data_IF_976603128267
#
_entry.id   IF_976603128267
#
_cell.length_a   1.000
_cell.length_b   1.000
_cell.length_c   1.000
_cell.angle_alpha   90.00
_cell.angle_beta   90.00
_cell.angle_gamma   90.00
#
_symmetry.space_group_name_H-M   'P 1'
#
loop_
_entity.id
_entity.type
_entity.pdbx_description
1 polymer ?
#
# COMPACT_ATOMS: atom_id res chain seq x y z
N UNK A 1 -4.12 86.50 -17.62
CA UNK A 1 -4.25 85.36 -18.88
C UNK A 1 -3.65 84.38 -18.22
N UNK A 2 -5.03 83.59 -18.61
CA UNK A 2 -5.22 82.11 -18.24
C UNK A 2 -3.94 80.93 -18.17
N UNK A 3 -3.95 80.53 -17.25
CA UNK A 3 -3.10 78.94 -16.80
C UNK A 3 -3.99 78.29 -15.56
N UNK A 4 -4.72 77.42 -15.94
CA UNK A 4 -5.07 76.39 -14.92
C UNK A 4 -3.75 75.59 -14.54
N UNK A 5 -3.53 74.76 -13.25
CA UNK A 5 -3.24 73.43 -13.08
C UNK A 5 -4.15 73.54 -11.71
N UNK A 6 -4.57 72.18 -12.18
CA UNK A 6 -5.22 70.89 -11.29
C UNK A 6 -4.32 70.36 -10.67
N UNK A 7 -4.00 70.18 -9.48
CA UNK A 7 -3.38 69.11 -9.11
C UNK A 7 -3.84 69.11 -7.44
N UNK A 8 -3.74 67.45 -7.25
CA UNK A 8 -4.40 66.56 -5.98
C UNK A 8 -5.68 66.64 -5.76
N UNK A 9 -6.14 65.84 -6.23
CA UNK A 9 -6.93 64.51 -6.02
C UNK A 9 -6.61 62.91 -6.24
N UNK A 10 -6.07 62.22 -5.65
CA UNK A 10 -5.65 61.15 -5.96
C UNK A 10 -5.10 60.19 -5.29
N UNK A 11 -5.17 60.73 -3.80
CA UNK A 11 -5.15 59.97 -2.39
C UNK A 11 -6.00 58.84 -1.99
N UNK A 12 -7.02 58.19 -2.11
CA UNK A 12 -8.38 57.88 -1.42
C UNK A 12 -9.26 56.61 -2.08
N UNK A 13 -8.61 56.07 -3.38
CA UNK A 13 -9.43 54.92 -3.81
C UNK A 13 -8.07 54.11 -3.96
N UNK A 14 -6.78 53.80 -3.28
CA UNK A 14 -5.67 52.78 -3.45
C UNK A 14 -5.60 52.16 -2.00
N UNK A 15 -6.12 52.71 -0.86
CA UNK A 15 -6.37 51.75 0.36
C UNK A 15 -7.43 51.13 0.67
N UNK A 16 -8.44 51.13 -0.09
CA UNK A 16 -9.98 50.21 0.30
C UNK A 16 -9.89 49.06 -0.65
N UNK A 17 -8.93 48.75 -1.54
CA UNK A 17 -8.68 47.57 -2.26
C UNK A 17 -7.86 46.26 -1.56
N UNK A 18 -6.59 47.13 -1.00
CA UNK A 18 -5.77 46.38 0.29
C UNK A 18 -6.43 45.66 1.09
N UNK A 19 -7.53 45.79 2.02
CA UNK A 19 -8.40 45.60 2.47
C UNK A 19 -9.30 44.87 2.33
N UNK A 20 -9.78 44.20 1.77
CA UNK A 20 -10.60 43.13 0.78
C UNK A 20 -9.87 42.22 0.59
N UNK A 21 -8.18 42.14 0.23
CA UNK A 21 -7.95 41.06 0.11
C UNK A 21 -7.04 40.36 1.06
N UNK A 22 -7.54 40.32 2.46
CA UNK A 22 -7.12 40.41 3.94
C UNK A 22 -8.41 39.01 4.66
N UNK A 23 -9.35 38.95 3.76
CA UNK A 23 -10.34 38.03 4.19
C UNK A 23 -11.04 36.67 3.82
N UNK A 24 -9.76 36.20 2.66
CA UNK A 24 -10.06 34.71 2.12
C UNK A 24 -8.67 34.21 2.22
N UNK A 25 -7.42 34.09 2.94
CA UNK A 25 -6.79 33.19 3.07
C UNK A 25 -7.13 31.82 4.68
N UNK A 26 -8.40 31.46 4.04
CA UNK A 26 -8.74 30.45 4.98
C UNK A 26 -6.91 30.01 4.91
N UNK A 27 -6.20 29.82 5.80
CA UNK A 27 -4.91 28.71 5.78
C UNK A 27 -5.55 27.76 4.97
N UNK A 28 -4.59 26.93 4.35
CA UNK A 28 -5.18 25.48 3.41
C UNK A 28 -3.96 25.05 4.46
N UNK A 29 -4.58 24.36 5.41
CA UNK A 29 -3.63 24.24 6.49
C UNK A 29 -4.70 23.42 7.43
N UNK A 30 -5.22 22.74 6.81
CA UNK A 30 -6.37 21.56 7.98
C UNK A 30 -5.01 20.88 9.02
N UNK A 31 -4.28 21.64 10.14
CA UNK A 31 -3.50 21.32 11.25
C UNK A 31 -4.17 20.40 11.87
N UNK A 32 -4.21 18.93 11.17
CA UNK A 32 -4.66 17.50 11.76
C UNK A 32 -3.84 16.23 11.89
N UNK A 33 -2.99 15.60 12.43
CA UNK A 33 -2.68 14.93 11.77
C UNK A 33 -3.71 13.65 12.22
N UNK A 34 -3.60 13.17 10.58
CA UNK A 34 -4.57 12.26 10.60
C UNK A 34 -4.17 10.71 11.24
N UNK A 35 -5.84 10.36 11.62
CA UNK A 35 -5.91 9.58 12.59
C UNK A 35 -5.97 8.08 12.04
N UNK A 36 -6.13 7.96 10.25
CA UNK A 36 -6.07 6.70 9.74
C UNK A 36 -4.82 6.86 8.57
N UNK A 37 -4.44 5.91 8.00
CA UNK A 37 -3.47 5.76 7.36
C UNK A 37 -3.87 4.91 6.07
N UNK A 38 -4.12 4.88 5.15
CA UNK A 38 -4.18 4.17 3.80
C UNK A 38 -2.88 4.45 2.84
N UNK A 39 -2.06 3.09 2.79
CA UNK A 39 -1.09 3.24 2.20
C UNK A 39 -1.60 1.94 0.25
N UNK A 40 -1.52 2.19 -0.52
CA UNK A 40 -1.72 1.91 -1.38
C UNK A 40 -0.62 1.51 -2.47
N UNK A 41 0.05 0.09 -2.59
CA UNK A 41 0.67 0.20 -3.36
C UNK A 41 0.54 -0.98 -4.84
N UNK A 42 0.96 -0.19 -6.03
CA UNK A 42 0.96 -0.87 -7.00
C UNK A 42 2.28 -1.65 -7.93
N UNK A 43 2.26 -2.69 -7.01
CA UNK A 43 4.13 -3.13 -7.62
C UNK A 43 4.11 -2.90 -9.58
N UNK A 44 5.08 -2.50 -9.17
CA UNK A 44 5.84 -2.97 -11.08
C UNK A 44 5.07 -1.80 -12.02
N UNK A 45 4.47 -0.87 -11.42
CA UNK A 45 3.93 0.59 -12.02
C UNK A 45 4.15 1.70 -12.16
N UNK A 46 5.03 1.85 -13.71
CA UNK A 46 5.58 3.27 -14.04
C UNK A 46 4.52 4.04 -14.40
N UNK A 47 4.63 5.44 -14.78
CA UNK A 47 4.00 6.39 -15.68
C UNK A 47 3.75 6.02 -16.60
N UNK A 48 4.05 4.98 -17.39
CA UNK A 48 3.50 4.78 -18.59
C UNK A 48 2.51 3.55 -18.68
N UNK A 49 2.69 2.85 -17.69
CA UNK A 49 1.37 1.89 -17.15
C UNK A 49 -0.43 2.52 -16.78
N UNK A 50 -0.05 4.11 -15.40
CA UNK A 50 -0.76 4.61 -15.58
C UNK A 50 -1.56 5.43 -16.60
N UNK A 51 -0.35 6.04 -17.82
CA UNK A 51 -0.94 6.79 -18.64
C UNK A 51 -1.98 5.75 -19.89
N UNK A 52 -1.48 3.91 -19.81
CA UNK A 52 -2.26 3.36 -20.61
C UNK A 52 -3.73 3.00 -20.02
N UNK A 53 -3.33 2.79 -18.89
CA UNK A 53 -4.67 2.86 -18.08
C UNK A 53 -5.65 4.00 -18.17
N UNK A 54 -5.31 5.67 -18.16
CA UNK A 54 -6.24 5.88 -18.53
C UNK A 54 -6.93 6.47 -20.12
N UNK A 55 -6.20 5.99 -21.02
CA UNK A 55 -6.42 5.67 -21.93
C UNK A 55 -7.37 4.35 -22.41
N UNK A 56 -7.27 3.21 -21.70
CA UNK A 56 -8.25 2.28 -21.88
C UNK A 56 -9.17 2.17 -20.98
N UNK A 57 -9.62 3.30 -20.04
CA UNK A 57 -10.72 3.90 -18.97
C UNK A 57 -11.44 5.17 -19.81
N UNK A 58 -10.67 5.98 -20.23
CA UNK A 58 -11.70 6.98 -21.10
C UNK A 58 -11.18 8.09 -19.94
N UNK A 59 -10.56 8.19 -18.81
CA UNK A 59 -10.69 9.05 -17.76
C UNK A 59 -9.14 8.91 -17.31
N UNK A 60 -9.40 9.79 -16.17
CA UNK A 60 -7.93 9.85 -15.42
C UNK A 60 -8.76 8.96 -14.18
N UNK A 61 -7.54 8.42 -13.48
CA UNK A 61 -7.58 7.54 -12.35
C UNK A 61 -8.32 8.54 -11.24
N UNK A 62 -9.32 7.56 -10.16
CA UNK A 62 -9.82 8.03 -9.27
C UNK A 62 -8.90 9.08 -8.37
N UNK A 63 -7.56 8.73 -8.40
CA UNK A 63 -6.84 8.92 -7.29
C UNK A 63 -5.73 10.22 -7.78
N UNK A 64 -5.89 10.31 -9.00
CA UNK A 64 -4.74 11.46 -9.82
C UNK A 64 -5.59 12.63 -9.74
N UNK A 65 -6.34 13.42 -8.83
CA UNK A 65 -6.70 14.66 -8.50
C UNK A 65 -6.24 15.24 -7.45
N UNK A 66 -5.53 14.47 -6.75
CA UNK A 66 -4.50 15.29 -5.51
C UNK A 66 -3.25 15.28 -5.70
N UNK A 67 -2.73 15.57 -5.00
CA UNK A 67 -1.30 16.31 -5.46
C UNK A 67 -0.25 15.10 -5.00
N UNK A 68 0.51 15.23 -6.43
CA UNK A 68 1.08 14.55 -7.14
C UNK A 68 2.49 14.70 -7.10
N UNK A 69 3.61 13.62 -6.71
CA UNK A 69 4.95 13.89 -6.73
C UNK A 69 5.46 12.64 -7.80
N UNK A 70 7.16 12.60 -7.11
CA UNK A 70 7.59 11.45 -7.63
C UNK A 70 8.75 10.98 -6.97
N UNK A 71 9.18 9.45 -7.08
CA UNK A 71 9.71 9.01 -6.34
C UNK A 71 11.14 8.04 -6.79
N UNK A 72 12.32 8.23 -5.92
CA UNK A 72 13.16 7.60 -6.65
C UNK A 72 13.49 6.31 -6.12
N UNK A 73 13.02 5.17 -6.61
CA UNK A 73 12.87 3.61 -6.30
C UNK A 73 14.32 2.77 -6.20
N UNK A 74 15.56 2.83 -6.30
CA UNK A 74 17.10 2.57 -6.37
C UNK A 74 16.98 1.68 -4.53
N UNK A 75 17.41 1.06 -4.55
CA UNK A 75 18.03 0.54 -3.35
C UNK A 75 19.19 0.55 -3.00
N UNK A 76 19.66 0.17 -2.04
CA UNK A 76 21.27 0.49 -1.34
C UNK A 76 22.41 -0.37 -2.54
N UNK A 77 21.89 -1.24 -2.82
CA UNK A 77 23.33 -2.42 -3.88
C UNK A 77 22.88 -2.33 -5.27
N UNK A 78 21.33 -1.81 -5.70
CA UNK A 78 21.10 -2.11 -7.03
C UNK A 78 20.45 -0.27 -7.68
N UNK A 79 20.57 -0.14 -9.15
CA UNK A 79 19.64 1.20 -9.50
C UNK A 79 18.61 0.69 -9.83
N UNK A 80 17.98 -0.57 -10.01
CA UNK A 80 16.86 -0.83 -10.18
C UNK A 80 16.69 -1.85 -9.24
N UNK A 81 15.58 -1.52 -8.77
CA UNK A 81 15.23 -2.06 -7.16
C UNK A 81 14.21 -3.31 -7.68
N UNK A 82 14.44 -4.50 -6.63
CA UNK A 82 12.61 -5.43 -6.72
C UNK A 82 12.01 -5.07 -5.66
N UNK A 83 10.65 -5.92 -6.00
CA UNK A 83 9.68 -5.14 -4.75
C UNK A 83 10.07 -4.83 -3.47
N UNK A 84 11.24 -6.25 -3.15
CA UNK A 84 11.06 -6.53 -1.47
C UNK A 84 11.78 -5.15 -0.67
N UNK A 85 13.71 -4.69 -1.00
CA UNK A 85 13.41 -3.57 -0.88
C UNK A 85 13.07 -2.32 -0.87
N UNK A 86 11.83 -1.71 -2.02
CA UNK A 86 11.15 -1.01 -2.22
C UNK A 86 9.84 -0.84 -1.08
N UNK A 87 9.06 -1.74 -1.53
CA UNK A 87 8.44 -2.36 -0.31
C UNK A 87 9.14 -1.58 1.50
N UNK A 88 10.14 -2.21 1.34
CA UNK A 88 10.83 -2.34 2.89
C UNK A 88 11.00 -0.69 3.26
N UNK A 89 11.47 0.29 2.12
CA UNK A 89 11.94 1.73 2.06
C UNK A 89 10.35 2.17 2.55
N UNK A 90 9.34 1.67 2.09
CA UNK A 90 7.95 2.48 2.28
C UNK A 90 7.46 2.13 3.65
N UNK A 91 7.99 0.55 4.30
CA UNK A 91 7.30 0.18 5.49
C UNK A 91 8.35 0.99 6.29
N UNK A 92 9.73 1.10 6.66
CA UNK A 92 10.52 1.40 7.48
C UNK A 92 10.75 2.70 7.33
N UNK A 93 10.98 3.30 6.53
CA UNK A 93 11.96 4.76 5.84
C UNK A 93 13.08 4.83 5.71
N UNK A 94 13.73 3.45 5.44
CA UNK A 94 14.74 2.93 5.51
C UNK A 94 15.49 2.48 4.02
N UNK A 95 16.48 2.88 3.23
CA UNK A 95 16.46 1.59 1.77
C UNK A 95 17.29 0.54 2.68
N UNK A 96 17.23 -0.67 1.86
CA UNK A 96 17.69 -1.70 2.14
C UNK A 96 18.20 -2.45 0.95
N UNK A 97 18.88 -3.52 0.90
CA UNK A 97 19.79 -4.34 -0.10
C UNK A 97 18.49 -4.97 -0.74
N UNK A 98 18.90 -6.02 -2.25
CA UNK A 98 18.44 -6.33 -2.98
C UNK A 98 17.68 -7.32 -2.23
N UNK A 99 16.52 -8.33 -1.72
CA UNK A 99 15.63 -9.10 -1.85
C UNK A 99 15.59 -9.28 0.03
N UNK A 100 15.95 -8.07 0.74
CA UNK A 100 16.12 -7.47 2.20
C UNK A 100 14.44 -7.55 2.49
N UNK A 101 13.89 -7.78 3.12
CA UNK A 101 12.22 -7.60 3.99
C UNK A 101 12.90 -6.70 5.55
N UNK A 102 12.26 -5.57 5.26
CA UNK A 102 12.71 -4.59 6.59
C UNK A 102 14.06 -4.95 7.54
N UNK A 103 14.95 -5.36 6.92
CA UNK A 103 16.12 -5.35 7.36
C UNK A 103 17.18 -3.64 6.92
N UNK A 104 18.04 -3.66 7.62
CA UNK A 104 19.00 -2.65 7.32
C UNK A 104 19.84 -3.52 6.30
N UNK A 105 20.60 -2.11 5.17
CA UNK A 105 21.16 -2.75 4.29
C UNK A 105 22.54 -3.97 5.00
N UNK A 106 23.05 -4.50 3.89
CA UNK A 106 24.54 -5.51 4.05
C UNK A 106 25.38 -4.22 4.53
N UNK A 107 25.77 -3.12 3.87
CA UNK A 107 26.89 -2.59 3.40
C UNK A 107 27.67 -2.67 2.92
N UNK A 108 27.68 -3.02 1.48
CA UNK A 108 27.82 -2.76 0.33
C UNK A 108 26.96 -2.44 -0.70
N UNK A 109 27.62 -0.42 -0.88
CA UNK A 109 26.25 0.44 -1.52
C UNK A 109 26.77 0.31 -3.59
N UNK A 110 25.89 0.28 -4.01
CA UNK A 110 26.13 0.71 -5.88
C UNK A 110 26.92 2.03 -5.28
N UNK A 111 28.12 1.52 -6.51
CA UNK A 111 29.25 3.25 -6.64
C UNK A 111 28.66 3.76 -6.55
N UNK A 112 28.96 5.28 -5.88
CA UNK A 112 28.52 6.50 -6.26
C UNK A 112 27.18 6.96 -5.14
N UNK A 113 26.25 5.69 -4.34
CA UNK A 113 25.64 5.89 -3.39
C UNK A 113 25.93 6.04 -2.05
N UNK A 114 25.64 7.29 -1.18
CA UNK A 114 26.48 7.37 0.34
C UNK A 114 25.94 5.99 0.88
N UNK A 115 27.39 5.60 1.81
CA UNK A 115 27.40 4.41 2.40
C UNK A 115 26.26 4.63 3.44
N UNK A 116 25.74 3.26 3.51
CA UNK A 116 24.64 3.15 4.57
C UNK A 116 25.30 3.56 6.15
N UNK A 117 24.64 3.82 7.37
CA UNK A 117 24.78 4.14 8.83
C UNK A 117 25.36 2.41 9.20
N UNK A 118 26.73 2.17 9.59
CA UNK A 118 26.74 0.98 10.25
C UNK A 118 26.00 0.50 10.93
N UNK A 119 25.31 1.04 12.28
CA UNK A 119 24.41 0.86 13.33
C UNK A 119 23.09 0.42 12.36
N UNK A 120 22.94 0.78 11.31
CA UNK A 120 21.85 -0.01 10.46
C UNK A 120 22.37 -1.68 10.16
N UNK A 121 23.31 -2.07 9.77
CA UNK A 121 23.86 -3.51 9.04
C UNK A 121 22.99 -4.69 9.46
N UNK A 122 22.53 -5.13 8.85
CA UNK A 122 21.55 -6.03 9.02
C UNK A 122 20.78 -6.54 10.23
N UNK A 123 20.21 -5.13 10.87
CA UNK A 123 19.39 -4.61 11.72
C UNK A 123 18.12 -5.12 11.29
N UNK A 124 16.63 -5.81 11.92
CA UNK A 124 15.35 -5.71 11.91
C UNK A 124 14.88 -4.31 12.14
N UNK A 125 14.10 -3.53 10.90
CA UNK A 125 13.93 -1.99 11.06
C UNK A 125 12.69 -1.90 11.29
N UNK A 126 12.31 -1.11 12.57
CA UNK A 126 10.90 -0.96 12.48
C UNK A 126 9.69 -0.65 11.49
N UNK A 127 8.80 -1.37 11.34
CA UNK A 127 7.68 -0.63 10.42
C UNK A 127 6.53 -0.18 10.80
N UNK A 128 6.28 1.05 9.94
CA UNK A 128 4.70 1.42 10.68
C UNK A 128 3.75 1.15 10.72
N UNK A 129 3.71 -0.05 10.04
CA UNK A 129 2.66 -1.10 10.94
C UNK A 129 2.82 -1.88 12.33
N UNK A 130 4.00 -2.16 12.62
CA UNK A 130 4.58 -1.96 14.16
C UNK A 130 4.22 -0.54 14.96
N UNK A 131 4.80 0.52 14.14
CA UNK A 131 4.41 1.64 15.15
C UNK A 131 2.97 1.95 14.83
N UNK A 132 2.24 1.72 14.24
CA UNK A 132 0.59 1.88 14.47
C UNK A 132 -0.22 1.16 15.73
N UNK A 133 0.68 -0.35 15.16
CA UNK A 133 0.43 -1.06 16.52
C UNK A 133 0.98 -0.71 18.18
N UNK A 134 2.06 0.17 18.06
CA UNK A 134 2.74 0.43 19.07
C UNK A 134 1.92 1.56 19.98
N UNK A 135 0.87 2.19 18.71
CA UNK A 135 -0.18 3.30 19.28
C UNK A 135 -1.40 2.68 19.38
N UNK A 136 -1.78 1.53 19.54
CA UNK A 136 -2.83 0.84 19.44
C UNK A 136 -3.97 1.04 18.61
N UNK A 137 -3.36 1.62 17.33
CA UNK A 137 -4.33 1.43 16.24
C UNK A 137 -4.43 0.25 15.64
N UNK A 138 -5.54 0.25 15.17
CA UNK A 138 -5.85 -1.17 14.56
C UNK A 138 -4.98 -1.29 12.78
N UNK A 139 -4.82 -2.64 12.74
CA UNK A 139 -3.62 -2.75 11.08
C UNK A 139 -4.14 -3.66 10.60
N UNK A 140 -3.98 -3.46 8.97
CA UNK A 140 -4.20 -4.34 8.25
C UNK A 140 -3.30 -4.46 6.84
N UNK A 141 -3.40 -5.51 6.29
CA UNK A 141 -2.51 -5.83 5.15
C UNK A 141 -4.11 -6.42 4.26
N UNK A 142 -3.77 -5.71 2.74
CA UNK A 142 -4.79 -6.38 1.65
C UNK A 142 -3.63 -6.84 0.67
N UNK A 143 -3.88 -8.00 -0.30
CA UNK A 143 -2.96 -7.87 -1.40
C UNK A 143 -3.73 -9.06 -2.75
N UNK A 144 -3.24 -8.93 -3.62
CA UNK A 144 -3.94 -9.97 -4.57
C UNK A 144 -2.85 -11.35 -4.73
N UNK A 145 -1.54 -11.02 -4.24
CA UNK A 145 -0.27 -11.98 -4.31
C UNK A 145 -0.46 -13.10 -2.77
N UNK A 146 0.19 -13.86 -2.55
CA UNK A 146 0.41 -14.37 -1.52
C UNK A 146 0.50 -13.29 -0.53
N UNK A 147 0.37 -13.39 0.74
CA UNK A 147 0.57 -12.28 1.97
C UNK A 147 1.99 -11.86 2.51
N UNK A 148 2.47 -13.43 2.44
CA UNK A 148 3.96 -13.77 2.42
C UNK A 148 5.05 -13.59 1.35
N UNK A 149 4.44 -12.33 0.07
CA UNK A 149 4.94 -11.98 -1.46
C UNK A 149 5.43 -10.50 -0.89
N UNK A 150 6.78 -10.33 -1.35
CA UNK A 150 7.61 -9.10 -0.84
C UNK A 150 6.79 -8.10 -0.40
N UNK A 151 6.23 -7.64 -0.85
CA UNK A 151 5.37 -6.44 -0.21
C UNK A 151 4.50 -6.12 0.78
N UNK A 152 3.77 -7.51 0.87
CA UNK A 152 3.01 -7.53 2.15
C UNK A 152 3.89 -8.18 3.60
N UNK A 153 4.68 -8.71 2.90
CA UNK A 153 5.82 -9.19 3.83
C UNK A 153 6.50 -8.29 4.71
N UNK A 154 7.13 -7.27 3.84
CA UNK A 154 8.05 -5.62 4.37
C UNK A 154 7.28 -4.82 5.22
N UNK A 155 5.70 -4.97 5.83
CA UNK A 155 4.97 -4.82 6.92
C UNK A 155 4.68 -5.57 7.69
N UNK A 156 5.13 -6.62 7.60
CA UNK A 156 4.35 -7.97 8.81
C UNK A 156 6.02 -8.64 9.11
N UNK A 157 7.21 -8.70 8.57
CA UNK A 157 8.55 -9.61 8.91
C UNK A 157 9.43 -8.91 8.39
N UNK A 158 10.62 -10.14 9.06
CA UNK A 158 12.31 -9.03 8.79
C UNK A 158 12.82 -10.09 8.30
N UNK A 159 13.45 -10.22 7.56
CA UNK A 159 14.26 -11.12 6.98
C UNK A 159 15.23 -10.85 5.89
N UNK A 160 16.61 -11.28 5.71
CA UNK A 160 17.85 -11.09 4.32
C UNK A 160 17.51 -11.93 3.09
N UNK A 161 16.20 -12.40 3.38
CA UNK A 161 15.50 -12.75 1.96
C UNK A 161 14.07 -13.31 1.30
N UNK A 162 13.72 -12.23 0.57
CA UNK A 162 12.01 -12.79 0.72
C UNK A 162 11.59 -13.85 0.04
N UNK A 163 12.57 -15.07 -0.15
CA UNK A 163 11.80 -16.30 0.04
C UNK A 163 11.70 -17.30 0.65
N UNK A 164 11.93 -16.32 2.13
CA UNK A 164 11.69 -17.22 2.98
C UNK A 164 10.11 -17.48 3.31
N UNK A 165 9.12 -17.45 2.54
CA UNK A 165 7.85 -17.24 2.44
C UNK A 165 7.16 -18.36 4.08
N UNK A 166 8.36 -19.45 4.35
CA UNK A 166 7.37 -20.09 5.54
C UNK A 166 7.84 -19.39 6.63
N UNK A 167 8.73 -18.74 6.99
CA UNK A 167 9.46 -17.54 7.88
C UNK A 167 8.71 -16.61 7.94
N UNK A 168 8.20 -15.89 7.00
CA UNK A 168 7.84 -14.61 6.80
C UNK A 168 6.08 -14.59 7.24
N UNK A 169 5.59 -16.38 7.07
CA UNK A 169 3.91 -16.27 7.41
C UNK A 169 4.02 -16.55 9.10
N UNK A 170 5.19 -17.42 9.23
CA UNK A 170 5.14 -17.38 10.90
C UNK A 170 5.20 -15.93 11.77
N UNK A 171 6.33 -14.85 10.98
CA UNK A 171 6.28 -13.79 11.51
C UNK A 171 5.13 -13.23 11.43
N UNK A 172 4.24 -13.36 10.51
CA UNK A 172 3.08 -12.32 10.16
C UNK A 172 1.77 -13.05 11.25
N UNK A 173 1.73 -14.16 10.85
CA UNK A 173 1.23 -14.69 11.97
C UNK A 173 1.09 -14.92 13.94
N UNK A 174 2.48 -14.51 14.25
CA UNK A 174 2.50 -14.06 15.25
C UNK A 174 3.04 -11.84 15.48
N UNK A 175 2.72 -11.73 14.39
CA UNK A 175 2.86 -10.33 14.52
C UNK A 175 1.95 -9.02 14.85
N UNK A 176 0.59 -10.15 15.15
CA UNK A 176 -0.95 -9.65 15.35
C UNK A 176 -1.68 -8.02 14.71
N UNK A 177 -1.40 -8.49 13.26
CA UNK A 177 -1.91 -7.73 12.43
C UNK A 177 -3.40 -8.16 12.76
N UNK A 178 -4.63 -7.02 12.20
CA UNK A 178 -5.89 -7.15 12.91
C UNK A 178 -6.94 -8.22 11.86
N UNK A 179 -6.51 -7.50 10.26
CA UNK A 179 -6.84 -7.73 8.91
C UNK A 179 -6.05 -8.08 8.21
N UNK A 180 -6.00 -9.45 7.57
CA UNK A 180 -4.90 -9.87 6.47
C UNK A 180 -5.49 -10.13 5.81
N UNK A 181 -5.55 -10.06 4.54
CA UNK A 181 -6.67 -10.61 3.60
C UNK A 181 -5.69 -10.76 1.75
N UNK A 182 -6.04 -11.61 1.20
CA UNK A 182 -4.63 -11.87 0.20
C UNK A 182 -4.90 -13.90 -0.68
N UNK A 183 -3.66 -14.00 -0.64
CA UNK A 183 -3.38 -15.89 -1.03
C UNK A 183 -2.75 -16.06 -0.08
N UNK A 184 -2.42 -17.56 -0.27
CA UNK A 184 -0.63 -18.03 0.15
C UNK A 184 -1.16 -18.89 1.70
N UNK A 185 -2.25 -19.57 1.24
CA UNK A 185 -2.56 -20.60 2.36
C UNK A 185 -1.76 -21.70 2.75
N UNK A 186 -0.99 -21.63 1.31
CA UNK A 186 0.18 -23.15 1.56
C UNK A 186 1.45 -22.62 2.55
N UNK A 187 1.73 -21.48 2.69
CA UNK A 187 2.24 -21.03 3.93
C UNK A 187 2.13 -20.79 5.40
N UNK A 188 0.51 -21.82 5.32
CA UNK A 188 -0.04 -21.60 6.67
C UNK A 188 0.10 -22.48 6.78
N UNK A 189 -0.34 -23.69 6.06
CA UNK A 189 -0.46 -25.39 6.39
C UNK A 189 0.66 -26.41 6.64
N UNK A 190 1.37 -27.22 7.25
CA UNK A 190 2.17 -28.42 7.08
C UNK A 190 1.61 -29.12 5.81
N UNK A 191 2.17 -29.88 5.03
CA UNK A 191 2.09 -30.35 4.25
C UNK A 191 1.30 -32.03 4.26
N UNK A 192 1.20 -32.14 5.36
CA UNK A 192 0.32 -33.22 6.01
C UNK A 192 -1.13 -32.87 5.95
N UNK A 193 -1.77 -31.25 6.08
CA UNK A 193 -2.48 -30.73 5.52
C UNK A 193 -3.15 -29.65 4.22
N UNK A 194 -2.17 -30.53 3.19
CA UNK A 194 -1.95 -29.48 2.02
C UNK A 194 -1.38 -28.23 2.17
N UNK A 195 -0.63 -28.09 2.48
CA UNK A 195 0.20 -26.90 2.56
C UNK A 195 1.62 -26.90 2.03
N UNK A 196 2.54 -26.34 2.06
CA UNK A 196 3.79 -26.49 2.10
C UNK A 196 4.91 -25.86 3.13
N UNK A 197 4.43 -25.87 3.83
CA UNK A 197 5.31 -25.34 4.87
C UNK A 197 6.62 -27.07 5.60
N UNK A 198 7.51 -26.87 5.39
CA UNK A 198 8.47 -27.73 5.63
C UNK A 198 8.89 -28.08 7.28
N UNK A 199 8.69 -27.34 7.99
CA UNK A 199 8.89 -27.52 9.34
C UNK A 199 7.73 -28.15 10.45
N UNK A 200 6.72 -28.68 9.38
CA UNK A 200 5.59 -29.21 10.01
C UNK A 200 4.52 -28.74 10.86
N UNK A 201 4.59 -27.53 11.13
CA UNK A 201 3.96 -26.75 12.11
C UNK A 201 2.81 -26.44 11.03
N UNK A 202 1.66 -26.12 12.40
CA UNK A 202 0.12 -25.66 11.65
C UNK A 202 0.16 -24.48 12.09
N UNK A 203 0.16 -23.03 11.30
CA UNK A 203 -0.11 -21.85 11.80
C UNK A 203 -1.65 -21.62 11.80
N UNK A 204 -2.36 -22.43 11.19
CA UNK A 204 -3.67 -22.51 11.62
C UNK A 204 -4.44 -22.50 13.16
N UNK A 205 -3.51 -23.37 13.69
CA UNK A 205 -4.04 -23.80 15.08
C UNK A 205 -3.44 -22.34 15.76
N UNK A 206 -2.28 -21.90 15.47
CA UNK A 206 -1.82 -20.60 16.43
C UNK A 206 -2.75 -19.41 16.11
N UNK A 207 -3.30 -19.29 14.77
CA UNK A 207 -4.13 -18.31 14.87
C UNK A 207 -5.66 -18.05 15.61
N UNK A 208 -6.16 -19.94 15.70
CA UNK A 208 -7.13 -19.82 16.08
C UNK A 208 -7.33 -20.27 17.21
N UNK A 209 -5.66 -20.55 18.23
CA UNK A 209 -5.88 -19.81 19.36
C UNK A 209 -5.78 -18.87 19.90
N UNK A 210 -5.29 -17.36 19.28
CA UNK A 210 -5.08 -16.30 18.94
C UNK A 210 -6.49 -15.54 18.67
N UNK A 211 -7.66 -16.24 18.59
CA UNK A 211 -8.50 -15.66 18.03
C UNK A 211 -8.98 -15.03 17.22
N UNK A 212 -8.38 -15.73 15.78
CA UNK A 212 -8.42 -15.14 14.67
C UNK A 212 -9.59 -16.34 14.45
N UNK A 213 -10.27 -15.40 12.95
CA UNK A 213 -10.71 -16.36 12.18
C UNK A 213 -10.45 -16.34 10.90
N UNK A 214 -10.34 -17.47 10.18
CA UNK A 214 -9.89 -18.00 9.11
C UNK A 214 -10.47 -17.89 7.68
N UNK A 215 -10.97 -16.78 6.73
CA UNK A 215 -11.66 -17.07 5.94
C UNK A 215 -11.30 -17.21 4.40
N UNK A 216 -12.03 -17.77 3.54
CA UNK A 216 -11.47 -18.45 2.64
C UNK A 216 -12.12 -18.16 0.97
N UNK A 217 -13.13 -17.56 1.48
CA UNK A 217 -14.03 -17.45 0.05
C UNK A 217 -14.53 -16.03 0.45
N UNK A 218 -15.28 -15.28 -0.59
CA UNK A 218 -15.85 -14.23 -1.32
C UNK A 218 -17.20 -14.61 -0.17
N UNK A 219 -17.65 -15.05 0.22
CA UNK A 219 -18.77 -15.19 1.09
C UNK A 219 -18.85 -15.42 2.43
N UNK A 220 -16.86 -16.03 2.68
CA UNK A 220 -17.01 -15.61 3.70
C UNK A 220 -16.66 -14.19 4.48
N UNK A 221 -15.77 -13.41 3.28
CA UNK A 221 -15.34 -12.05 3.79
C UNK A 221 -16.88 -11.73 3.96
N UNK A 222 -17.78 -11.54 3.20
CA UNK A 222 -19.46 -10.72 2.53
C UNK A 222 -20.08 -10.90 3.64
N UNK A 223 -19.68 -12.69 4.77
CA UNK A 223 -20.69 -12.69 6.22
C UNK A 223 -19.58 -12.25 7.13
N UNK A 224 -18.22 -11.80 7.25
CA UNK A 224 -17.31 -11.21 8.26
C UNK A 224 -17.73 -9.82 8.97
N UNK A 225 -18.01 -9.93 9.84
CA UNK A 225 -18.36 -8.32 10.95
C UNK A 225 -17.82 -7.98 11.52
N UNK A 226 -16.94 -8.77 12.65
CA UNK A 226 -16.09 -8.40 13.46
C UNK A 226 -14.65 -9.11 14.03
N UNK A 227 -13.61 -8.66 14.77
CA UNK A 227 -12.76 -9.45 14.93
C UNK A 227 -11.65 -9.00 13.89
N UNK A 228 -10.80 -10.42 14.57
CA UNK A 228 -9.24 -10.66 13.42
C UNK A 228 -9.24 -11.48 12.55
N UNK A 229 -9.10 -11.30 11.52
CA UNK A 229 -9.14 -12.31 10.19
C UNK A 229 -7.73 -12.60 9.47
N UNK A 230 -7.65 -13.65 8.97
CA UNK A 230 -7.08 -14.26 7.94
C UNK A 230 -7.50 -14.49 6.83
N UNK A 231 -7.27 -13.98 6.16
CA UNK A 231 -8.31 -13.97 4.71
C UNK A 231 -7.63 -14.71 3.81
N UNK A 232 -7.56 -15.87 3.67
CA UNK A 232 -6.82 -16.77 2.38
C UNK A 232 -7.23 -17.37 1.29
N UNK A 233 -7.35 -16.37 0.29
CA UNK A 233 -8.95 -16.82 -0.57
C UNK A 233 -8.10 -17.83 -1.86
N UNK A 234 -6.47 -18.14 -1.59
CA UNK A 234 -6.35 -19.09 -2.72
C UNK A 234 -4.89 -20.08 -2.14
N UNK A 235 -4.27 -21.03 -2.36
CA UNK A 235 -3.09 -21.66 -2.15
C UNK A 235 -2.25 -21.15 -2.76
N UNK A 236 -1.83 -20.21 -3.29
CA UNK A 236 -0.72 -19.30 -3.64
C UNK A 236 -1.00 -17.95 -4.40
N UNK A 237 -0.69 -17.25 -5.14
CA UNK A 237 -1.43 -15.81 -5.62
C UNK A 237 -3.13 -16.12 -5.84
N UNK A 238 -3.53 -15.12 -5.41
CA UNK A 238 -5.11 -14.66 -5.66
C UNK A 238 -4.95 -14.82 -7.57
N UNK A 239 -6.03 -15.61 -8.24
CA UNK A 239 -6.18 -15.15 -10.02
C UNK A 239 -6.39 -13.25 -9.91
N UNK A 240 -5.84 -13.59 -11.44
CA UNK A 240 -5.67 -12.09 -11.93
C UNK A 240 -7.09 -11.53 -12.25
N UNK A 241 -7.63 -10.44 -12.15
CA UNK A 241 -8.93 -9.59 -12.19
C UNK A 241 -9.36 -10.02 -13.74
N UNK A 242 -8.78 -10.15 -14.75
CA UNK A 242 -9.21 -10.38 -16.01
C UNK A 242 -9.87 -12.07 -16.26
N UNK A 243 -9.09 -13.06 -15.48
CA UNK A 243 -9.27 -14.24 -15.60
C UNK A 243 -10.60 -14.67 -13.96
N UNK A 244 -10.19 -14.20 -13.36
CA UNK A 244 -11.23 -14.59 -11.82
C UNK A 244 -12.53 -14.54 -11.63
N UNK A 245 -13.31 -14.22 -12.73
CA UNK A 245 -14.60 -14.26 -12.99
C UNK A 245 -14.61 -15.40 -13.60
N UNK A 246 -13.81 -16.25 -14.05
CA UNK A 246 -14.19 -17.52 -14.96
C UNK A 246 -13.23 -18.53 -14.17
N UNK A 247 -12.12 -18.56 -13.50
CA UNK A 247 -11.50 -19.23 -13.10
C UNK A 247 -11.40 -19.54 -11.60
N UNK A 248 -11.37 -18.62 -10.93
CA UNK A 248 -11.69 -18.48 -9.26
C UNK A 248 -12.82 -17.74 -8.75
N UNK A 249 -14.18 -17.67 -9.42
CA UNK A 249 -15.33 -17.02 -9.13
C UNK A 249 -15.73 -16.91 -7.43
N UNK A 250 -15.26 -17.53 -7.18
CA UNK A 250 -15.31 -17.03 -5.14
C UNK A 250 -14.32 -16.74 -4.78
N UNK A 251 -13.08 -16.20 -5.03
CA UNK A 251 -12.51 -15.41 -4.69
C UNK A 251 -13.18 -13.95 -4.84
N UNK A 252 -12.34 -13.02 -3.76
CA UNK A 252 -13.13 -11.49 -3.51
C UNK A 252 -12.50 -10.67 -4.54
N UNK A 253 -12.68 -9.29 -5.02
CA UNK A 253 -11.56 -8.60 -5.65
C UNK A 253 -10.86 -7.81 -4.21
N UNK A 254 -9.84 -7.47 -5.05
CA UNK A 254 -9.23 -6.35 -4.62
C UNK A 254 -9.97 -5.07 -3.80
N UNK A 255 -10.50 -4.98 -4.46
CA UNK A 255 -11.60 -3.66 -4.26
C UNK A 255 -12.25 -3.99 -2.86
N UNK A 256 -13.27 -5.25 -2.67
CA UNK A 256 -14.13 -6.18 -1.59
C UNK A 256 -13.34 -6.04 -0.77
N UNK A 257 -11.63 -6.89 -0.89
CA UNK A 257 -11.12 -7.03 0.38
C UNK A 257 -10.93 -5.55 1.06
N UNK A 258 -10.70 -4.61 0.07
CA UNK A 258 -10.40 -3.26 0.77
C UNK A 258 -11.38 -2.30 1.53
N UNK A 259 -12.68 -2.63 0.43
CA UNK A 259 -14.12 -2.36 1.26
C UNK A 259 -13.92 -2.74 2.73
N UNK A 260 -14.19 -4.19 2.62
CA UNK A 260 -13.84 -5.16 3.76
C UNK A 260 -13.14 -4.63 4.77
N UNK A 261 -11.60 -4.35 4.75
CA UNK A 261 -10.43 -4.13 5.46
C UNK A 261 -11.02 -2.61 6.33
N UNK A 262 -11.30 -1.93 5.54
CA UNK A 262 -11.52 -0.47 5.62
C UNK A 262 -13.21 -0.78 6.71
N UNK A 263 -13.99 -1.61 6.90
CA UNK A 263 -15.15 -1.28 7.49
C UNK A 263 -14.89 -1.99 9.08
N UNK A 264 -14.04 -3.15 8.86
CA UNK A 264 -13.63 -3.88 10.17
C UNK A 264 -12.62 -2.62 10.71
N UNK A 265 -11.77 -2.36 10.17
CA UNK A 265 -10.83 -1.44 10.80
C UNK A 265 -11.05 -0.08 11.14
N UNK A 266 -12.40 0.87 10.58
CA UNK A 266 -12.26 1.88 10.77
C UNK A 266 -12.86 2.07 12.29
N UNK A 267 -13.62 0.50 12.39
CA UNK A 267 -14.02 0.48 14.57
C UNK A 267 -13.71 0.70 15.39
N UNK A 268 -12.14 1.14 15.22
CA UNK A 268 -11.04 1.54 16.10
C UNK A 268 -10.80 2.63 16.04
N UNK A 269 -11.21 3.12 17.92
CA UNK A 269 -11.05 4.27 18.97
C UNK A 269 -9.76 4.96 18.14
N UNK A 270 -8.64 4.62 18.30
CA UNK A 270 -6.97 4.88 17.77
C UNK A 270 -7.03 5.43 16.52
N UNK A 271 -8.04 4.81 15.35
CA UNK A 271 -7.81 4.85 13.72
C UNK A 271 -6.89 2.91 13.40
N UNK A 272 -6.60 3.31 12.67
CA UNK A 272 -5.92 2.67 11.89
C UNK A 272 -4.68 2.68 10.95
N UNK A 273 -4.17 1.66 10.46
CA UNK A 273 -3.08 1.42 9.01
C UNK A 273 -3.50 0.40 8.09
N UNK A 274 -3.64 0.75 6.61
CA UNK A 274 -3.93 -0.20 6.29
C UNK A 274 -2.99 -0.12 4.81
N UNK A 275 -2.47 -1.24 4.65
CA UNK A 275 -1.79 -1.51 2.71
C UNK A 275 -2.24 -2.25 2.40
N UNK A 276 -2.49 -1.75 0.76
CA UNK A 276 -3.31 -2.58 0.13
C UNK A 276 -2.68 -2.11 -1.06
N UNK A 277 -2.54 -3.86 -1.51
CA UNK A 277 -1.75 -4.33 -3.08
C UNK A 277 -2.04 -4.32 -4.09
N UNK A 278 -2.07 -3.78 -5.28
CA UNK A 278 -2.52 -4.34 -6.58
C UNK A 278 -0.89 -5.24 -6.67
N UNK A 279 -1.09 -6.59 -6.82
CA UNK A 279 0.31 -7.10 -7.01
C UNK A 279 0.55 -7.52 -8.08
N UNK A 280 0.04 -8.18 -9.51
CA UNK A 280 -0.49 -8.53 -10.17
C UNK A 280 0.04 -7.41 -11.31
N UNK A 281 -0.40 -6.42 -11.04
CA UNK A 281 0.12 -5.50 -12.48
C UNK A 281 1.67 -5.59 -12.77
N UNK A 282 2.63 -5.81 -11.53
CA UNK A 282 4.26 -6.34 -12.14
C UNK A 282 4.24 -7.83 -12.83
N UNK A 283 3.51 -8.55 -12.48
CA UNK A 283 3.67 -10.01 -13.17
C UNK A 283 3.29 -9.74 -14.63
N UNK A 284 2.09 -8.96 -15.25
CA UNK A 284 1.76 -8.49 -16.11
C UNK A 284 2.48 -7.80 -17.02
N UNK A 285 2.98 -7.08 -16.69
CA UNK A 285 4.60 -6.18 -17.20
C UNK A 285 5.71 -7.63 -17.24
N UNK A 286 6.07 -8.12 -16.37
CA UNK A 286 6.76 -9.09 -16.78
C UNK A 286 6.73 -10.24 -18.13
N UNK A 287 5.35 -10.33 -17.90
CA UNK A 287 4.82 -11.20 -19.25
C UNK A 287 4.65 -10.40 -20.41
N UNK A 288 4.50 -9.38 -20.48
CA UNK A 288 4.58 -8.45 -21.95
C UNK A 288 2.96 -8.67 -21.95
N UNK A 289 1.47 -8.57 -20.83
CA UNK A 289 0.84 -8.29 -21.25
C UNK A 289 -0.22 -7.59 -20.70
N UNK A 290 -0.48 -7.07 -21.34
CA UNK A 290 -0.97 -5.40 -21.56
C UNK A 290 -2.75 -5.64 -20.93
N UNK A 291 -3.63 -6.81 -21.57
CA UNK A 291 -4.63 -6.97 -21.16
C UNK A 291 -4.72 -7.29 -19.84
N UNK A 292 -4.23 -8.25 -19.03
CA UNK A 292 -3.89 -8.75 -18.00
C UNK A 292 -3.89 -7.47 -17.09
N UNK A 293 -2.84 -6.68 -17.52
CA UNK A 293 -1.97 -5.18 -16.59
C UNK A 293 -3.52 -4.18 -16.64
N UNK A 294 -4.25 -3.99 -17.56
CA UNK A 294 -5.12 -3.07 -17.48
C UNK A 294 -5.97 -4.07 -16.49
N UNK A 295 -6.76 -4.50 -16.31
CA UNK A 295 -7.16 -5.50 -15.56
C UNK A 295 -6.96 -5.05 -13.88
N UNK A 296 -6.08 -5.86 -13.76
CA UNK A 296 -5.26 -5.24 -12.70
C UNK A 296 -5.37 -3.58 -11.81
N UNK A 297 -4.80 -3.07 -12.68
CA UNK A 297 -4.50 -1.31 -12.55
C UNK A 297 -6.09 -1.02 -12.33
N UNK A 298 -7.14 -1.22 -13.27
CA UNK A 298 -8.34 -0.43 -13.03
C UNK A 298 -9.26 -1.35 -11.90
N UNK A 299 -9.01 -2.39 -11.02
CA UNK A 299 -9.22 -3.10 -10.45
C UNK A 299 -8.60 -2.25 -8.88
N UNK A 300 -7.17 -1.90 -8.92
CA UNK A 300 -6.85 -0.99 -8.08
C UNK A 300 -7.12 0.24 -7.98
N UNK A 301 -7.57 0.91 -9.32
CA UNK A 301 -8.55 2.34 -9.11
C UNK A 301 -10.00 2.32 -8.78
N UNK A 302 -10.71 0.91 -8.61
CA UNK A 302 -11.79 1.08 -7.86
C UNK A 302 -11.34 0.53 -6.31
N UNK A 303 -10.59 0.08 -6.10
CA UNK A 303 -10.08 0.03 -4.61
C UNK A 303 -9.80 1.45 -4.01
N UNK A 304 -9.15 2.12 -4.76
CA UNK A 304 -8.41 3.32 -4.84
C UNK A 304 -10.26 4.39 -4.61
N UNK A 305 -10.68 4.31 -5.58
CA UNK A 305 -11.86 5.23 -5.18
C UNK A 305 -12.95 5.03 -3.88
N UNK A 306 -12.87 3.78 -3.72
CA UNK A 306 -13.28 3.50 -2.51
C UNK A 306 -12.81 3.91 -0.79
N UNK A 307 -10.90 4.00 -1.35
CA UNK A 307 -10.59 4.40 0.15
C UNK A 307 -10.52 5.59 0.16
N UNK A 308 -10.87 6.18 -0.92
CA UNK A 308 -10.43 8.18 -1.84
C UNK A 308 -12.37 8.06 -0.94
N UNK A 309 -13.85 7.59 -1.11
CA UNK A 309 -14.70 7.84 -0.17
C UNK A 309 -14.64 7.95 0.62
N UNK A 310 -14.14 7.07 1.22
CA UNK A 310 -14.12 6.59 2.83
C UNK A 310 -13.16 8.29 3.59
N UNK A 311 -12.46 8.44 2.58
CA UNK A 311 -11.21 9.77 3.43
C UNK A 311 -12.11 10.79 3.70
N UNK A 312 -12.55 10.67 2.39
CA UNK A 312 -13.58 12.18 2.65
C UNK A 312 -14.42 12.56 3.32
N UNK A 313 -15.25 11.41 3.96
CA UNK A 313 -16.20 11.40 4.26
C UNK A 313 -15.65 11.20 5.97
N UNK A 314 -15.01 10.70 6.47
CA UNK A 314 -13.83 10.63 7.62
C UNK A 314 -13.68 12.00 8.18
N UNK A 315 -12.67 12.29 7.03
CA UNK A 315 -12.11 13.82 7.04
C UNK A 315 -10.70 13.64 8.26
N UNK A 316 -10.06 12.58 8.50
CA UNK A 316 -9.11 12.44 9.42
C UNK A 316 -8.41 11.05 8.45
N UNK A 317 -8.46 10.86 7.53
CA UNK A 317 -7.54 9.95 6.83
C UNK A 317 -6.72 10.23 5.74
N UNK A 318 -5.81 10.24 5.93
CA UNK A 318 -4.57 10.27 4.38
C UNK A 318 -4.18 8.88 3.99
N UNK A 319 -4.71 9.32 2.28
CA UNK A 319 -4.50 8.03 1.23
C UNK A 319 -3.50 8.26 0.45
N UNK A 320 -2.36 7.43 0.71
CA UNK A 320 -1.45 7.45 -0.53
C UNK A 320 -1.11 6.39 -1.53
N UNK A 321 -0.95 6.78 -2.53
CA UNK A 321 -0.68 5.81 -3.54
C UNK A 321 0.68 5.97 -4.30
N UNK A 322 1.17 5.02 -4.18
CA UNK A 322 2.81 4.59 -4.87
C UNK A 322 3.03 3.54 -5.32
N UNK A 323 3.99 3.55 -6.37
CA UNK A 323 4.40 2.26 -7.01
C UNK A 323 5.93 1.92 -6.24
N UNK A 324 6.27 0.86 -5.90
CA UNK A 324 7.27 0.27 -5.74
C UNK A 324 8.41 0.14 -6.65
N UNK A 325 8.37 0.08 -8.01
CA UNK A 325 9.21 0.48 -8.95
C UNK A 325 8.47 0.45 -10.22
N UNK A 326 8.84 0.15 -11.99
CA UNK A 326 8.71 0.23 -13.04
C UNK A 326 8.95 -1.33 -13.48
N UNK A 327 8.08 -1.49 -14.07
CA UNK A 327 8.05 -2.77 -14.94
C UNK A 327 8.39 -3.20 -16.13
N UNK A 328 8.90 -4.02 -17.41
CA UNK A 328 8.23 -4.14 -18.41
C UNK A 328 9.13 -2.99 -19.49
N UNK A 329 9.60 -1.75 -18.92
CA UNK A 329 10.04 -0.90 -19.91
C UNK A 329 9.36 -0.25 -21.09
N UNK A 330 7.52 -0.51 -20.38
CA UNK A 330 6.46 0.09 -21.56
C UNK A 330 6.47 1.73 -21.60
N UNK A 331 6.24 1.97 -22.89
CA UNK A 331 6.56 3.45 -23.15
C UNK A 331 5.49 3.88 -24.34
#
# INVERSE_FOLDING_TARGET
>A
MKVNRLIYRSGLTCLLVLFFCLLSFKALGAEGRPKNIILMIVDGCGAEQYTLARWVKGAALSFEAHLTGAVRTFNTDSVVTDSAPAASAHATGVRTSDKFISMGPHGKETPGLPASPPDLRLKPMATILEGARLKGMASGIVCTSRVTHATPAAFMAHTTSRDMEDMIMEQAVYQGVDIVLGGGMRHLLPKAKGGSRADGEDLSAVLAGRGYSIINTKSDLDTFRQGKAFGLFAGSHMEAELDRPVFAPDQPTLAEMTEKAIEILSSSPNGFFLMVEASEVDWACHANDPAHLIGDLLMLDKAADIALKFAERDGNTLLIVVSDHNTGGMS
#
